data_IF_808112751785
#
_entry.id   IF_808112751785
#
_cell.length_a   1.000
_cell.length_b   1.000
_cell.length_c   1.000
_cell.angle_alpha   90.00
_cell.angle_beta   90.00
_cell.angle_gamma   90.00
#
_symmetry.space_group_name_H-M   'P 1'
#
loop_
_entity.id
_entity.type
_entity.pdbx_description
1 polymer ?
#
# COMPACT_ATOMS: atom_id res chain seq x y z
N UNK A 1 1.40 21.99 -31.64
CA UNK A 1 2.35 21.66 -31.38
C UNK A 1 2.29 20.96 -29.74
N UNK A 2 2.93 19.83 -28.93
CA UNK A 2 2.70 20.57 -27.93
C UNK A 2 3.53 21.35 -27.09
N UNK A 3 3.11 21.68 -26.32
CA UNK A 3 4.15 22.93 -25.50
C UNK A 3 4.65 21.87 -24.14
N UNK A 4 5.41 22.57 -23.43
CA UNK A 4 6.10 21.44 -21.82
C UNK A 4 4.66 21.34 -21.31
N UNK A 5 4.10 22.18 -20.84
CA UNK A 5 2.47 21.98 -19.79
C UNK A 5 1.66 21.11 -20.53
N UNK A 6 1.99 20.68 -22.26
CA UNK A 6 0.64 19.63 -22.56
C UNK A 6 2.01 18.19 -22.09
N UNK A 7 3.28 18.35 -21.86
CA UNK A 7 4.04 17.25 -22.07
C UNK A 7 3.63 16.80 -21.01
N UNK A 8 3.82 17.74 -19.65
CA UNK A 8 4.02 17.07 -18.24
C UNK A 8 2.60 16.84 -17.92
N UNK A 9 1.53 16.94 -18.63
CA UNK A 9 -0.13 17.07 -18.23
C UNK A 9 0.23 15.05 -18.59
N UNK A 10 0.66 15.11 -19.73
CA UNK A 10 0.42 13.84 -19.88
C UNK A 10 1.46 12.67 -19.09
N UNK A 11 2.19 13.09 -18.95
CA UNK A 11 3.18 12.03 -18.12
C UNK A 11 2.80 12.13 -16.53
N UNK A 12 1.99 13.24 -16.04
CA UNK A 12 1.10 13.12 -14.80
C UNK A 12 -0.16 11.99 -15.05
N UNK A 13 -0.92 12.03 -15.97
CA UNK A 13 -1.94 11.20 -16.60
C UNK A 13 -1.59 9.91 -16.53
N UNK A 14 -0.19 9.60 -17.63
CA UNK A 14 -0.02 8.26 -17.81
C UNK A 14 0.76 7.73 -16.46
N UNK A 15 1.51 8.47 -15.18
CA UNK A 15 1.50 8.26 -14.17
C UNK A 15 0.42 7.95 -13.17
N UNK A 16 -0.21 8.12 -13.62
CA UNK A 16 -1.83 7.91 -12.07
C UNK A 16 -2.65 6.66 -13.01
N UNK A 17 -2.63 6.64 -14.56
CA UNK A 17 -3.05 5.55 -15.35
C UNK A 17 -2.34 3.97 -14.68
N UNK A 18 -0.89 3.85 -15.06
CA UNK A 18 0.10 3.11 -14.62
C UNK A 18 -0.35 3.09 -13.42
N UNK A 19 -0.50 3.66 -11.74
CA UNK A 19 -0.56 2.64 -10.70
C UNK A 19 -2.06 2.45 -10.63
N UNK A 20 -3.01 3.08 -11.12
CA UNK A 20 -4.39 2.39 -11.30
C UNK A 20 -4.59 1.00 -11.64
N UNK A 21 -3.75 0.58 -12.74
CA UNK A 21 -3.63 -0.54 -13.57
C UNK A 21 -2.77 -1.39 -12.87
N UNK A 22 -1.87 -1.44 -11.77
CA UNK A 22 -1.08 -1.95 -11.56
C UNK A 22 -1.08 -2.11 -10.08
N UNK A 23 -2.39 -1.24 -9.50
CA UNK A 23 -2.74 -1.36 -8.04
C UNK A 23 -3.16 -2.97 -7.98
N UNK A 24 -2.54 -3.08 -7.04
CA UNK A 24 -3.25 -4.58 -6.49
C UNK A 24 -3.53 -4.77 -5.02
N UNK A 25 -4.54 -4.97 -4.73
CA UNK A 25 -4.47 -5.27 -3.03
C UNK A 25 -4.11 -6.54 -2.84
N UNK A 26 -3.09 -6.34 -1.85
CA UNK A 26 -2.50 -7.62 -1.34
C UNK A 26 -3.97 -8.10 -0.07
N UNK A 27 -4.69 -8.93 -0.48
CA UNK A 27 -5.73 -9.60 -0.10
C UNK A 27 -4.71 -10.16 1.56
N UNK A 28 -4.76 -9.67 2.56
CA UNK A 28 -4.15 -10.27 3.73
C UNK A 28 -5.34 -11.08 3.91
N UNK A 29 -4.66 -12.95 3.77
CA UNK A 29 -5.30 -14.12 3.94
C UNK A 29 -6.10 -13.74 5.54
N UNK A 30 -7.37 -14.48 5.88
CA UNK A 30 -7.53 -14.66 7.44
C UNK A 30 -7.21 -15.55 8.07
N UNK A 31 -5.83 -15.48 9.04
CA UNK A 31 -4.91 -16.19 9.78
C UNK A 31 -5.74 -16.84 10.81
N UNK A 32 -7.14 -16.44 11.55
CA UNK A 32 -7.82 -16.69 12.73
C UNK A 32 -6.36 -15.37 13.60
N UNK A 33 -5.05 -14.91 13.17
CA UNK A 33 -4.39 -14.54 14.47
C UNK A 33 -4.08 -12.90 14.13
N UNK A 34 -3.93 -12.10 15.06
CA UNK A 34 -2.88 -10.78 14.63
C UNK A 34 -2.08 -10.80 13.93
N UNK A 35 -1.91 -9.92 12.90
CA UNK A 35 -0.68 -9.64 11.89
C UNK A 35 0.64 -8.79 12.52
N UNK A 36 0.00 -8.48 13.91
CA UNK A 36 0.58 -6.93 14.57
C UNK A 36 1.41 -7.78 16.27
N UNK A 37 0.43 -8.96 16.64
CA UNK A 37 1.11 -9.63 18.31
C UNK A 37 0.51 -10.96 18.10
N UNK A 38 0.35 -11.68 16.99
CA UNK A 38 -0.12 -12.96 16.92
C UNK A 38 -1.18 -13.18 17.73
N UNK A 39 -1.82 -12.91 18.42
CA UNK A 39 -2.84 -12.75 19.36
C UNK A 39 -4.21 -13.35 18.93
N UNK A 40 -5.10 -14.52 19.05
CA UNK A 40 -6.67 -14.51 18.52
C UNK A 40 -7.42 -13.32 17.85
N UNK A 41 -7.65 -13.49 16.29
CA UNK A 41 -8.38 -12.19 16.22
C UNK A 41 -9.44 -12.75 15.02
N UNK A 42 -10.59 -12.34 15.16
CA UNK A 42 -11.87 -12.84 14.30
C UNK A 42 -11.33 -12.17 13.15
N UNK A 43 -10.66 -10.96 12.40
CA UNK A 43 -10.41 -10.61 11.59
C UNK A 43 -8.01 -10.81 11.96
N UNK A 44 -7.81 -9.95 10.48
CA UNK A 44 -6.32 -9.60 10.37
C UNK A 44 -6.04 -8.93 11.36
N UNK A 45 -6.75 -7.98 12.52
CA UNK A 45 -6.14 -7.71 13.60
C UNK A 45 -6.81 -7.49 14.80
N UNK A 46 -6.20 -8.02 15.94
CA UNK A 46 -6.99 -8.06 17.14
C UNK A 46 -7.62 -6.64 17.78
N UNK A 47 -6.95 -5.88 17.06
CA UNK A 47 -7.60 -3.95 17.58
C UNK A 47 -7.10 -3.39 16.64
N UNK A 48 -7.38 -1.95 16.44
CA UNK A 48 -7.20 -0.62 15.70
C UNK A 48 -5.82 -0.18 15.92
N UNK A 49 -5.26 -0.68 17.19
CA UNK A 49 -3.68 0.30 17.22
C UNK A 49 -2.88 -1.39 16.22
N UNK A 50 -3.46 -2.37 16.40
CA UNK A 50 -2.47 -3.24 15.89
C UNK A 50 -2.11 -3.01 14.28
N UNK A 51 -3.41 -2.81 14.32
CA UNK A 51 -3.45 -2.42 12.47
C UNK A 51 -2.66 -1.83 11.73
N UNK A 52 -2.99 -0.23 12.05
CA UNK A 52 -1.69 1.05 12.49
C UNK A 52 -0.64 0.47 12.19
N UNK A 53 0.24 -0.17 13.88
CA UNK A 53 1.59 -0.28 13.69
C UNK A 53 2.03 -1.14 12.67
N UNK A 54 1.12 -1.95 12.28
CA UNK A 54 1.17 -2.75 11.19
C UNK A 54 1.78 -2.70 10.58
N UNK A 55 0.25 -1.60 9.26
CA UNK A 55 0.68 -0.56 8.42
C UNK A 55 2.11 0.28 8.24
N UNK A 56 1.93 0.89 9.75
CA UNK A 56 3.34 1.80 9.32
C UNK A 56 4.89 1.17 9.59
N UNK A 57 5.07 -0.52 10.03
CA UNK A 57 6.11 -1.15 9.81
C UNK A 57 6.09 -1.66 8.29
N UNK A 58 4.81 -2.04 7.61
CA UNK A 58 4.96 -2.32 6.27
C UNK A 58 5.44 -0.52 5.36
N UNK A 59 5.18 0.26 5.80
CA UNK A 59 5.66 1.16 4.92
C UNK A 59 6.91 1.67 5.53
N UNK A 60 7.33 1.92 6.47
CA UNK A 60 9.07 2.06 6.77
C UNK A 60 9.62 0.51 5.69
N UNK A 61 9.12 -0.40 5.95
CA UNK A 61 9.98 -1.84 5.12
C UNK A 61 9.94 -1.64 3.83
N UNK A 62 8.82 -1.26 3.10
CA UNK A 62 8.97 -0.56 1.80
C UNK A 62 9.83 0.37 1.19
N UNK A 63 9.40 1.38 2.21
CA UNK A 63 10.82 2.33 1.99
C UNK A 63 12.23 2.16 1.74
N UNK A 64 12.76 1.55 3.09
CA UNK A 64 13.76 1.05 3.16
C UNK A 64 14.56 0.03 1.74
N UNK A 65 13.26 -0.51 0.62
CA UNK A 65 13.69 -1.71 -0.65
C UNK A 65 14.16 -0.63 -1.16
N UNK A 66 14.42 0.80 -1.24
CA UNK A 66 15.37 1.21 -2.37
C UNK A 66 16.77 1.04 -1.94
N UNK A 67 16.92 0.30 -2.71
CA UNK A 67 18.92 0.03 -2.37
C UNK A 67 18.70 -0.41 -4.27
#
# INVERSE_FOLDING_TARGET
>A
MADDVDLDSQHEEAFRQHHIAHYREEELLLTGRCYNCEDPAEGNFCCKECKEDWEKRKYFNSQRRIE
#
